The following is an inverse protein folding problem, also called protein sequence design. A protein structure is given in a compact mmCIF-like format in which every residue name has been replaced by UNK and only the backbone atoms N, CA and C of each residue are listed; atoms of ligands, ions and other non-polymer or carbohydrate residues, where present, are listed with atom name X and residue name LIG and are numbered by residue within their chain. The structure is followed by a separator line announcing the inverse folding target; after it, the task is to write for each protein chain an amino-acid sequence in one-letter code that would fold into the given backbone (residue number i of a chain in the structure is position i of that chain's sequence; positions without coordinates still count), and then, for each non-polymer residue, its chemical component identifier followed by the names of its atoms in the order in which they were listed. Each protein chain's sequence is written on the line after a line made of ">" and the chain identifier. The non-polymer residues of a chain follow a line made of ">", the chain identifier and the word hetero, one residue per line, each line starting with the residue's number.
data_IF_825942762019
#
_entry.id   IF_825942762019
#
_cell.length_a   1.000
_cell.length_b   1.000
_cell.length_c   1.000
_cell.angle_alpha   90.00
_cell.angle_beta   90.00
_cell.angle_gamma   90.00
#
_symmetry.space_group_name_H-M   'P 1'
#
loop_
_entity.id
_entity.type
_entity.pdbx_description
1 polymer ?
#
# COMPACT_ATOMS: atom_id res chain seq x y z
N UNK A 1 -26.31 -63.18 10.64
CA UNK A 1 -25.15 -61.94 10.20
C UNK A 1 -25.86 -61.01 9.36
N UNK A 2 -25.38 -59.57 9.79
CA UNK A 2 -26.13 -58.78 8.91
C UNK A 2 -25.91 -58.85 7.02
N UNK A 3 -26.56 -58.33 6.26
CA UNK A 3 -26.75 -58.50 4.84
C UNK A 3 -25.38 -58.24 4.08
N UNK A 4 -24.69 -56.75 4.77
CA UNK A 4 -23.81 -56.34 4.20
C UNK A 4 -22.39 -57.42 4.75
N UNK A 5 -22.13 -57.53 6.04
CA UNK A 5 -21.08 -58.64 6.16
C UNK A 5 -20.96 -60.10 5.43
N UNK A 6 -22.46 -60.46 5.27
CA UNK A 6 -23.01 -61.83 3.79
C UNK A 6 -22.53 -61.15 2.38
N UNK A 7 -22.88 -59.68 1.94
CA UNK A 7 -21.95 -59.82 0.71
C UNK A 7 -20.35 -58.73 0.73
N UNK A 8 -19.97 -59.61 1.56
CA UNK A 8 -18.18 -59.35 2.17
C UNK A 8 -18.10 -57.57 1.96
N UNK A 9 -18.81 -56.80 2.36
CA UNK A 9 -19.07 -55.30 2.25
C UNK A 9 -18.28 -54.95 3.58
N UNK A 10 -17.09 -54.11 3.32
CA UNK A 10 -16.57 -52.99 4.59
C UNK A 10 -17.75 -52.09 4.95
N UNK A 11 -18.03 -52.30 6.67
CA UNK A 11 -19.00 -51.44 7.25
C UNK A 11 -18.82 -49.80 6.58
N UNK A 12 -17.24 -49.03 6.14
CA UNK A 12 -17.15 -48.05 5.25
C UNK A 12 -17.91 -47.92 3.80
N UNK A 13 -17.52 -49.26 3.07
CA UNK A 13 -18.46 -49.06 1.91
C UNK A 13 -19.73 -49.26 2.36
N UNK A 14 -20.16 -49.97 3.10
CA UNK A 14 -21.81 -50.13 3.67
C UNK A 14 -22.17 -48.53 3.55
N UNK A 15 -21.34 -47.62 4.97
CA UNK A 15 -22.02 -46.82 5.19
C UNK A 15 -22.25 -45.88 3.75
N UNK A 16 -20.91 -45.58 2.92
CA UNK A 16 -21.03 -44.78 2.10
C UNK A 16 -21.68 -44.77 0.74
N UNK A 17 -22.26 -46.23 0.63
CA UNK A 17 -23.20 -46.39 -0.29
C UNK A 17 -24.84 -46.18 0.13
N UNK A 18 -24.87 -46.09 1.53
CA UNK A 18 -26.39 -45.89 1.93
C UNK A 18 -26.48 -44.20 2.13
N UNK A 19 -25.26 -43.17 2.74
CA UNK A 19 -25.53 -41.97 2.54
C UNK A 19 -25.39 -41.85 0.99
N UNK A 20 -25.01 -42.23 -0.20
CA UNK A 20 -25.28 -41.63 -1.75
C UNK A 20 -26.47 -42.18 -2.17
N UNK A 21 -27.18 -43.02 -1.99
CA UNK A 21 -28.49 -43.59 -2.54
C UNK A 21 -29.61 -42.59 -1.37
N UNK A 22 -29.15 -41.84 -0.55
CA UNK A 22 -29.53 -41.21 0.72
C UNK A 22 -29.65 -39.65 -0.25
N UNK A 23 -28.33 -39.51 -0.41
CA UNK A 23 -28.35 -37.79 -1.63
C UNK A 23 -29.26 -38.25 -2.63
N UNK A 24 -28.89 -39.22 -3.38
CA UNK A 24 -29.72 -39.31 -4.74
C UNK A 24 -31.13 -38.95 -4.76
N UNK A 25 -31.97 -39.15 -3.54
CA UNK A 25 -33.24 -39.40 -3.07
C UNK A 25 -33.79 -37.81 -2.83
N UNK A 26 -32.51 -36.78 -2.62
CA UNK A 26 -33.23 -35.38 -3.10
C UNK A 26 -33.70 -34.42 -3.40
N UNK A 27 -34.05 -33.57 -3.51
CA UNK A 27 -34.57 -32.80 -4.71
C UNK A 27 -33.53 -31.95 -5.26
N UNK A 28 -33.65 -31.61 -6.64
CA UNK A 28 -32.51 -31.34 -7.65
C UNK A 28 -31.62 -29.90 -6.61
N UNK A 29 -32.31 -28.74 -5.82
CA UNK A 29 -31.73 -27.88 -5.06
C UNK A 29 -30.63 -28.16 -3.82
N UNK A 30 -30.98 -29.45 -3.17
CA UNK A 30 -30.67 -29.81 -1.92
C UNK A 30 -29.56 -30.95 -2.53
N UNK A 31 -30.05 -31.58 -3.55
CA UNK A 31 -29.09 -32.64 -3.85
C UNK A 31 -27.51 -31.97 -4.08
N UNK A 32 -27.57 -30.87 -5.32
CA UNK A 32 -26.39 -30.38 -5.42
C UNK A 32 -25.43 -30.02 -4.67
N UNK A 33 -25.89 -29.32 -3.24
CA UNK A 33 -25.12 -29.00 -2.22
C UNK A 33 -24.55 -30.37 -1.46
N UNK A 34 -25.47 -31.55 -0.90
CA UNK A 34 -25.03 -32.40 -1.02
C UNK A 34 -23.67 -33.14 -1.59
N UNK A 35 -24.06 -33.37 -2.93
CA UNK A 35 -23.11 -33.68 -3.51
C UNK A 35 -21.51 -33.49 -3.47
N UNK A 36 -21.82 -32.44 -3.22
CA UNK A 36 -20.20 -31.43 -3.27
C UNK A 36 -19.25 -31.90 -2.02
N UNK A 37 -20.26 -32.38 -1.49
CA UNK A 37 -19.41 -32.76 0.10
C UNK A 37 -19.32 -34.22 -0.55
N UNK A 38 -19.94 -35.35 -1.40
CA UNK A 38 -18.63 -36.28 -1.24
C UNK A 38 -17.95 -36.65 -2.63
N UNK A 39 -17.29 -35.43 -2.89
CA UNK A 39 -15.63 -35.27 -3.16
C UNK A 39 -14.61 -35.02 -2.30
N UNK A 40 -14.54 -37.05 -2.04
CA UNK A 40 -13.53 -36.93 -1.59
C UNK A 40 -11.79 -35.86 -2.15
N UNK A 41 -11.68 -35.41 -1.95
CA UNK A 41 -9.99 -35.37 -2.63
C UNK A 41 -8.95 -35.67 -1.70
N UNK A 42 -9.08 -36.82 -1.55
CA UNK A 42 -7.91 -37.63 -1.96
C UNK A 42 -7.10 -37.99 -3.04
N UNK A 43 -5.63 -37.38 -3.44
CA UNK A 43 -5.48 -37.50 -4.45
C UNK A 43 -4.37 -38.75 -4.63
N UNK A 44 -4.73 -40.07 -4.89
CA UNK A 44 -3.93 -41.02 -5.50
C UNK A 44 -2.65 -40.80 -6.51
N UNK A 45 -1.55 -41.01 -5.86
CA UNK A 45 -0.28 -40.95 -6.60
C UNK A 45 -0.24 -42.46 -7.13
N UNK A 46 -0.43 -43.09 -8.44
CA UNK A 46 0.05 -43.94 -8.55
C UNK A 46 1.43 -44.46 -8.52
N UNK A 47 2.30 -45.24 -7.48
CA UNK A 47 3.71 -45.54 -7.38
C UNK A 47 3.86 -47.12 -8.54
N UNK A 48 4.98 -46.95 -9.13
CA UNK A 48 5.53 -48.00 -10.12
C UNK A 48 7.17 -47.96 -9.86
N UNK A 49 7.73 -49.72 -9.04
CA UNK A 49 9.13 -49.37 -9.69
C UNK A 49 9.99 -48.02 -8.46
N UNK A 50 9.27 -47.62 -8.17
CA UNK A 50 9.63 -46.14 -7.10
C UNK A 50 9.54 -45.28 -7.79
N UNK A 51 9.43 -45.06 -8.78
CA UNK A 51 9.04 -43.37 -9.65
C UNK A 51 7.28 -43.21 -8.96
N UNK A 52 7.02 -42.47 -9.11
CA UNK A 52 5.54 -41.97 -8.83
C UNK A 52 4.89 -41.64 -10.66
N UNK A 53 4.26 -42.27 -11.20
CA UNK A 53 3.58 -42.35 -12.48
C UNK A 53 3.59 -41.02 -12.73
N UNK A 54 3.88 -40.01 -13.42
CA UNK A 54 3.37 -38.65 -13.85
C UNK A 54 2.04 -38.74 -14.07
N UNK A 55 1.39 -37.39 -12.96
CA UNK A 55 -0.22 -36.98 -13.53
C UNK A 55 0.01 -36.16 -14.38
N UNK A 56 -1.04 -36.25 -15.78
CA UNK A 56 -0.69 -35.38 -16.81
C UNK A 56 -0.99 -33.96 -15.83
N UNK A 57 -0.33 -33.06 -15.97
CA UNK A 57 -0.04 -31.77 -15.32
C UNK A 57 -1.23 -30.92 -15.71
N UNK A 58 -1.64 -30.12 -14.47
CA UNK A 58 -2.80 -29.61 -14.44
C UNK A 58 -3.70 -28.47 -15.33
N UNK A 59 -2.02 -28.24 -16.10
CA UNK A 59 -2.75 -27.74 -17.88
C UNK A 59 -2.95 -28.84 -18.74
N UNK A 60 -2.75 -29.88 -18.92
CA UNK A 60 -3.19 -30.95 -20.01
C UNK A 60 -4.72 -31.05 -19.10
N UNK A 61 -4.60 -31.64 -17.64
CA UNK A 61 -6.36 -31.83 -17.72
C UNK A 61 -7.22 -30.60 -18.18
N UNK A 62 -6.94 -29.14 -17.60
CA UNK A 62 -7.51 -28.41 -17.80
C UNK A 62 -7.92 -28.29 -19.53
N UNK A 63 -6.89 -28.58 -20.19
CA UNK A 63 -6.94 -28.87 -21.60
C UNK A 63 -8.18 -29.91 -21.87
N UNK A 64 -8.18 -31.08 -21.76
CA UNK A 64 -8.82 -32.31 -21.69
C UNK A 64 -10.58 -31.51 -22.30
N UNK A 65 -10.63 -32.78 -23.28
CA UNK A 65 -11.76 -32.27 -24.11
C UNK A 65 -13.39 -32.58 -23.10
N UNK A 66 -13.39 -33.61 -21.66
CA UNK A 66 -14.43 -33.07 -20.46
C UNK A 66 -14.12 -32.27 -20.10
N UNK A 67 -12.63 -31.34 -19.61
CA UNK A 67 -12.65 -30.04 -19.28
C UNK A 67 -13.65 -28.83 -19.79
N UNK A 68 -13.29 -28.66 -21.07
CA UNK A 68 -13.81 -27.96 -22.02
C UNK A 68 -15.49 -28.15 -22.03
N UNK A 69 -15.66 -29.27 -21.83
CA UNK A 69 -17.28 -29.58 -22.15
C UNK A 69 -17.71 -29.02 -20.92
N UNK A 70 -17.33 -29.52 -19.78
CA UNK A 70 -17.93 -28.97 -18.42
C UNK A 70 -18.26 -27.10 -18.34
N UNK A 71 -17.06 -26.69 -18.86
CA UNK A 71 -16.60 -24.95 -18.91
C UNK A 71 -18.10 -24.75 -19.84
N UNK A 72 -18.09 -25.25 -21.21
CA UNK A 72 -19.20 -25.26 -21.73
C UNK A 72 -19.99 -25.09 -21.13
N UNK A 73 -20.65 -26.00 -20.77
CA UNK A 73 -22.43 -26.62 -19.65
C UNK A 73 -22.30 -25.85 -18.76
N UNK A 74 -21.39 -25.03 -18.12
CA UNK A 74 -21.57 -24.54 -16.77
C UNK A 74 -21.42 -23.16 -17.57
N UNK A 75 -20.74 -22.39 -18.46
CA UNK A 75 -21.45 -21.09 -19.57
C UNK A 75 -22.99 -21.24 -19.84
N UNK A 76 -23.43 -22.13 -19.98
CA UNK A 76 -24.69 -22.33 -20.70
C UNK A 76 -25.29 -22.01 -19.68
N UNK A 77 -25.16 -22.75 -17.95
CA UNK A 77 -26.20 -22.48 -17.36
C UNK A 77 -25.37 -20.98 -16.34
N UNK A 78 -25.03 -20.29 -17.23
CA UNK A 78 -24.35 -19.05 -16.53
C UNK A 78 -24.14 -18.82 -15.60
N UNK A 79 -23.28 -20.23 -14.72
CA UNK A 79 -22.44 -20.48 -13.45
C UNK A 79 -21.00 -19.90 -13.99
N UNK A 80 -20.32 -20.18 -15.34
CA UNK A 80 -19.07 -20.03 -15.60
C UNK A 80 -19.02 -18.33 -15.72
N UNK A 81 -18.45 -17.93 -14.57
CA UNK A 81 -17.49 -16.29 -14.72
C UNK A 81 -16.23 -16.60 -16.05
N UNK A 82 -16.46 -16.25 -17.26
CA UNK A 82 -15.15 -16.13 -17.93
C UNK A 82 -13.84 -14.46 -17.26
N UNK A 83 -12.65 -15.24 -17.07
CA UNK A 83 -12.15 -13.93 -16.94
C UNK A 83 -11.88 -13.04 -17.71
N UNK A 84 -12.49 -11.94 -17.41
CA UNK A 84 -12.96 -10.59 -18.39
C UNK A 84 -11.74 -9.99 -17.98
N UNK A 85 -11.06 -10.11 -19.28
CA UNK A 85 -9.50 -9.08 -19.62
C UNK A 85 -9.53 -7.62 -19.22
N UNK A 86 -8.95 -7.15 -18.68
CA UNK A 86 -9.27 -5.26 -18.60
C UNK A 86 -8.79 -4.35 -19.48
N UNK A 87 -9.90 -3.47 -20.03
CA UNK A 87 -10.17 -2.57 -20.73
C UNK A 87 -8.35 -1.69 -20.49
N UNK A 88 -8.11 -1.84 -22.29
CA UNK A 88 -6.67 -0.56 -22.33
C UNK A 88 -7.27 0.50 -21.85
N UNK A 89 -8.49 0.96 -21.91
CA UNK A 89 -8.75 2.53 -21.82
C UNK A 89 -9.95 3.00 -21.03
N UNK A 90 -9.51 3.40 -19.78
CA UNK A 90 -10.15 3.59 -18.68
C UNK A 90 -11.92 3.97 -19.02
N UNK A 91 -11.61 4.86 -20.11
CA UNK A 91 -12.93 6.17 -20.53
C UNK A 91 -13.73 4.71 -21.39
N UNK A 92 -13.56 3.29 -21.29
CA UNK A 92 -14.79 2.76 -22.06
C UNK A 92 -16.11 2.32 -21.33
N UNK A 93 -15.23 2.37 -19.82
CA UNK A 93 -16.26 1.73 -18.43
C UNK A 93 -17.14 3.03 -18.35
N UNK A 94 -18.50 2.77 -17.91
CA UNK A 94 -19.43 3.93 -17.66
C UNK A 94 -19.73 3.42 -16.30
N UNK A 95 -19.65 2.32 -15.60
CA UNK A 95 -19.97 1.68 -14.50
C UNK A 95 -19.19 2.21 -13.44
N UNK A 96 -19.54 2.59 -11.93
CA UNK A 96 -18.45 2.75 -11.14
C UNK A 96 -18.51 1.83 -10.65
N UNK A 97 -18.93 0.49 -10.52
CA UNK A 97 -18.90 -0.53 -9.90
C UNK A 97 -17.84 -1.76 -10.82
N UNK A 98 -17.78 -1.27 -11.95
CA UNK A 98 -16.99 -1.82 -12.99
C UNK A 98 -15.66 -1.28 -12.53
N UNK A 99 -15.22 0.03 -13.18
CA UNK A 99 -14.23 0.63 -12.55
C UNK A 99 -13.39 0.57 -11.34
N UNK A 100 -14.51 0.43 -10.17
CA UNK A 100 -13.42 -0.32 -8.90
C UNK A 100 -12.91 -1.77 -8.75
N UNK A 101 -13.97 -2.68 -9.62
CA UNK A 101 -13.46 -3.85 -10.14
C UNK A 101 -12.11 -3.91 -10.28
N UNK A 102 -11.91 -3.22 -11.47
CA UNK A 102 -10.52 -2.78 -12.37
C UNK A 102 -9.52 -2.24 -11.49
N UNK A 103 -9.71 -1.29 -10.83
CA UNK A 103 -9.01 -0.66 -9.54
C UNK A 103 -8.29 -1.97 -8.83
N UNK A 104 -9.36 -2.44 -8.34
CA UNK A 104 -8.75 -3.89 -7.39
C UNK A 104 -8.04 -4.53 -7.83
N UNK A 105 -8.21 -5.17 -9.46
CA UNK A 105 -7.40 -5.88 -9.89
C UNK A 105 -6.38 -5.76 -10.34
N UNK A 106 -5.69 -4.11 -10.48
CA UNK A 106 -4.94 -3.35 -10.82
C UNK A 106 -4.06 -3.72 -9.21
N UNK A 107 -4.70 -3.40 -7.86
CA UNK A 107 -3.89 -3.32 -6.58
C UNK A 107 -3.58 -4.92 -6.57
N UNK A 108 -4.08 -5.84 -6.72
CA UNK A 108 -3.83 -7.27 -7.02
C UNK A 108 -2.75 -7.36 -7.16
N UNK A 109 -2.62 -6.78 -8.73
CA UNK A 109 -1.34 -7.30 -9.57
C UNK A 109 0.02 -6.25 -8.91
N UNK A 110 -0.37 -5.08 -8.34
CA UNK A 110 0.97 -4.34 -7.91
C UNK A 110 1.82 -5.11 -6.78
N UNK A 111 0.41 -5.32 -5.84
CA UNK A 111 0.63 -6.28 -4.59
C UNK A 111 1.49 -7.62 -4.80
N UNK A 112 1.35 -8.04 -5.83
CA UNK A 112 1.99 -9.62 -6.42
C UNK A 112 3.45 -9.12 -6.73
N UNK A 113 3.29 -8.52 -7.67
CA UNK A 113 4.92 -7.67 -8.43
C UNK A 113 5.54 -6.83 -6.89
N UNK A 114 5.14 -6.13 -6.03
CA UNK A 114 5.65 -6.23 -4.82
C UNK A 114 6.46 -7.29 -3.77
N UNK A 115 5.79 -8.32 -3.75
CA UNK A 115 5.95 -9.27 -3.10
C UNK A 115 7.12 -10.05 -4.41
N UNK A 116 7.21 -10.36 -5.34
CA UNK A 116 7.73 -10.83 -5.76
C UNK A 116 9.42 -10.16 -5.80
N UNK A 117 9.40 -8.69 -5.73
CA UNK A 117 10.57 -7.80 -5.68
C UNK A 117 11.02 -8.32 -4.39
N UNK A 118 10.55 -8.54 -3.22
CA UNK A 118 11.16 -9.32 -2.05
C UNK A 118 12.10 -9.89 -2.11
N UNK A 119 12.02 -10.98 -3.61
CA UNK A 119 12.72 -11.79 -3.64
C UNK A 119 14.06 -11.94 -3.12
N UNK A 120 14.90 -12.34 -2.85
CA UNK A 120 16.52 -12.11 -2.57
C UNK A 120 17.21 -13.16 -3.94
N UNK A 121 16.28 -13.80 -4.31
CA UNK A 121 17.27 -14.82 -5.17
C UNK A 121 17.05 -13.83 -6.72
N UNK A 122 16.36 -12.79 -6.63
CA UNK A 122 16.19 -11.85 -8.31
C UNK A 122 17.62 -11.00 -8.02
N UNK A 123 17.97 -11.07 -9.73
CA UNK A 123 18.93 -10.06 -9.93
C UNK A 123 18.40 -8.13 -9.44
N UNK A 124 19.85 -7.36 -9.52
CA UNK A 124 19.43 -6.06 -9.47
C UNK A 124 18.69 -5.49 -10.78
N UNK A 125 18.57 -5.70 -12.34
CA UNK A 125 18.43 -6.00 -13.22
C UNK A 125 16.91 -5.93 -13.63
N UNK A 126 16.31 -7.58 -12.87
CA UNK A 126 14.78 -8.06 -12.97
C UNK A 126 14.28 -7.35 -11.86
N UNK A 127 14.81 -6.48 -10.24
CA UNK A 127 14.43 -5.93 -9.79
C UNK A 127 13.71 -4.32 -10.09
N UNK A 128 14.71 -3.61 -11.58
CA UNK A 128 14.55 -2.85 -11.79
C UNK A 128 13.33 -3.06 -12.91
N UNK A 129 13.03 -3.96 -13.69
CA UNK A 129 12.31 -4.60 -14.64
C UNK A 129 10.77 -4.43 -13.84
N UNK A 130 10.77 -5.18 -12.82
CA UNK A 130 9.79 -4.97 -11.98
C UNK A 130 9.20 -3.85 -11.25
N UNK A 131 9.95 -2.70 -11.05
CA UNK A 131 9.72 -1.82 -10.25
C UNK A 131 9.06 -0.88 -11.73
N UNK A 132 9.73 -0.91 -12.89
CA UNK A 132 9.13 0.11 -13.70
C UNK A 132 7.94 -0.38 -14.10
N UNK A 133 7.82 -1.82 -13.98
CA UNK A 133 6.36 -2.63 -14.30
C UNK A 133 5.46 -2.37 -13.33
N UNK A 134 5.43 -1.92 -12.04
CA UNK A 134 4.81 -1.46 -10.51
C UNK A 134 4.87 -0.14 -11.40
N UNK A 135 5.25 0.65 -11.47
CA UNK A 135 4.67 2.58 -12.19
C UNK A 135 4.09 2.64 -13.14
N UNK A 136 4.24 1.40 -14.23
CA UNK A 136 3.59 1.40 -15.21
C UNK A 136 2.11 1.14 -14.83
N UNK A 137 1.72 0.31 -13.93
CA UNK A 137 0.28 -0.09 -13.14
C UNK A 137 -0.58 0.70 -12.32
N UNK A 138 1.08 2.01 -11.67
CA UNK A 138 0.25 2.62 -10.83
C UNK A 138 -0.47 3.64 -11.24
N UNK A 139 0.73 4.04 -12.77
CA UNK A 139 -0.30 4.78 -13.30
C UNK A 139 -1.25 4.69 -14.15
N UNK A 140 -1.87 3.29 -14.87
CA UNK A 140 -3.18 2.99 -15.07
C UNK A 140 -3.95 3.46 -14.05
N UNK A 141 -3.76 2.73 -12.56
CA UNK A 141 -4.37 2.86 -11.58
C UNK A 141 -5.14 4.44 -11.55
N UNK A 142 -4.13 5.35 -11.75
CA UNK A 142 -4.15 6.82 -11.65
C UNK A 142 -5.41 6.92 -12.70
N UNK A 143 -5.16 6.32 -13.99
CA UNK A 143 -6.60 6.75 -15.14
C UNK A 143 -7.94 6.34 -14.18
N UNK A 144 -7.82 5.01 -13.81
CA UNK A 144 -9.10 4.17 -13.24
C UNK A 144 -9.49 5.11 -12.02
N UNK A 145 -9.11 5.30 -10.83
CA UNK A 145 -9.17 6.58 -10.13
C UNK A 145 -9.93 7.31 -10.80
N UNK A 146 -9.15 8.30 -11.92
CA UNK A 146 -9.88 9.64 -12.39
C UNK A 146 -11.27 9.32 -12.95
N UNK A 147 -11.15 7.89 -13.23
CA UNK A 147 -12.68 7.64 -14.12
C UNK A 147 -13.49 7.73 -13.30
N UNK A 148 -13.25 6.84 -11.94
CA UNK A 148 -14.07 6.37 -10.42
C UNK A 148 -15.05 7.86 -10.42
N UNK A 149 -14.11 9.04 -10.52
CA UNK A 149 -14.34 10.34 -9.81
C UNK A 149 -14.99 11.08 -10.85
N UNK A 150 -14.43 10.93 -11.97
CA UNK A 150 -15.66 11.37 -13.51
C UNK A 150 -17.18 10.66 -13.35
N UNK A 151 -17.33 9.62 -12.90
CA UNK A 151 -18.26 9.02 -13.17
C UNK A 151 -18.79 8.83 -11.41
N UNK A 152 -18.39 10.07 -10.67
CA UNK A 152 -18.93 10.71 -9.16
C UNK A 152 -18.92 9.37 -8.06
N UNK A 153 -18.22 8.67 -8.94
CA UNK A 153 -17.99 7.37 -7.42
C UNK A 153 -16.27 7.88 -5.87
N UNK A 154 -16.04 7.34 -5.42
CA UNK A 154 -14.82 7.54 -4.23
C UNK A 154 -13.81 8.63 -4.54
N UNK A 155 -13.16 9.48 -4.19
CA UNK A 155 -11.86 10.00 -4.57
C UNK A 155 -10.91 9.30 -3.60
N UNK A 156 -10.26 8.14 -4.33
CA UNK A 156 -9.34 7.28 -3.94
C UNK A 156 -7.80 7.81 -3.29
N UNK A 157 -7.73 8.87 -4.15
CA UNK A 157 -6.26 9.36 -3.78
C UNK A 157 -6.38 10.67 -2.53
N UNK A 158 -7.45 11.08 -2.09
CA UNK A 158 -7.22 11.49 -0.45
C UNK A 158 -7.91 10.47 0.32
N UNK A 159 -8.92 9.69 0.03
CA UNK A 159 -9.49 8.66 0.97
C UNK A 159 -8.89 7.37 1.19
N UNK A 160 -8.48 7.31 0.43
CA UNK A 160 -7.52 5.70 0.30
C UNK A 160 -6.77 5.50 1.68
N UNK A 161 -6.92 4.38 2.10
CA UNK A 161 -6.03 3.83 2.91
C UNK A 161 -4.27 4.09 2.27
N UNK A 162 -4.03 5.04 3.27
CA UNK A 162 -1.99 5.18 2.93
C UNK A 162 -1.56 4.20 3.63
N UNK A 163 -1.76 2.88 3.22
CA UNK A 163 -0.72 1.93 3.53
C UNK A 163 0.76 2.36 3.17
N UNK A 164 1.29 2.70 4.03
CA UNK A 164 2.69 3.23 4.49
C UNK A 164 3.49 2.16 3.57
N UNK A 165 3.42 0.96 3.88
CA UNK A 165 3.92 -0.09 2.73
C UNK A 165 3.96 -0.49 2.03
N UNK A 166 2.82 -0.06 0.84
CA UNK A 166 2.54 -0.46 -0.57
C UNK A 166 3.04 1.00 -1.50
N UNK A 167 2.81 2.60 -1.05
CA UNK A 167 3.91 3.74 -1.71
C UNK A 167 5.00 3.51 -1.65
N UNK A 168 5.72 3.55 -2.70
CA UNK A 168 6.95 3.28 -3.17
C UNK A 168 7.18 5.00 -3.06
N UNK A 169 9.03 5.17 -2.57
CA UNK A 169 9.00 6.29 -2.25
C UNK A 169 9.75 7.05 -3.88
N UNK A 170 9.64 8.36 -3.51
CA UNK A 170 10.65 9.16 -4.89
C UNK A 170 11.46 9.32 -4.35
N UNK A 171 12.38 9.19 -5.29
CA UNK A 171 13.96 9.48 -5.35
C UNK A 171 14.06 11.38 -4.88
N UNK A 172 14.65 11.80 -4.11
CA UNK A 172 14.64 12.69 -4.26
C UNK A 172 15.53 13.92 -6.04
N UNK A 173 14.87 14.66 -6.35
CA UNK A 173 15.03 15.08 -7.76
C UNK A 173 14.48 14.47 -8.95
N UNK A 174 14.00 13.23 -8.94
CA UNK A 174 13.10 12.93 -9.71
C UNK A 174 11.50 12.58 -9.13
N UNK A 175 10.91 13.58 -9.98
CA UNK A 175 9.36 13.39 -9.52
C UNK A 175 8.79 12.55 -10.09
N UNK A 176 7.40 12.03 -9.79
CA UNK A 176 6.86 10.47 -10.20
C UNK A 176 7.64 9.22 -10.64
N UNK A 177 8.41 8.91 -10.32
CA UNK A 177 8.96 7.28 -10.61
C UNK A 177 9.25 7.21 -8.85
N UNK A 178 8.60 6.10 -8.69
CA UNK A 178 8.81 5.74 -7.62
C UNK A 178 9.45 4.11 -6.91
N UNK A 179 10.13 3.72 -6.26
CA UNK A 179 10.66 2.54 -6.03
C UNK A 179 10.20 2.25 -4.84
N UNK A 180 9.96 0.55 -4.96
CA UNK A 180 8.99 -0.04 -4.52
C UNK A 180 9.77 -0.86 -3.39
N UNK A 181 9.88 -1.23 -2.23
CA UNK A 181 10.57 -2.62 -1.55
C UNK A 181 11.51 -2.47 -2.09
N UNK A 182 12.79 -3.78 -1.83
CA UNK A 182 14.03 -4.03 -2.15
C UNK A 182 14.32 -2.70 -3.52
N UNK A 183 13.62 -2.78 -4.35
CA UNK A 183 14.17 -1.59 -5.39
C UNK A 183 14.82 -0.22 -4.81
N UNK A 184 14.71 -0.08 -3.33
CA UNK A 184 15.43 1.36 -2.94
C UNK A 184 17.00 0.83 -2.59
N UNK A 185 17.22 -0.73 -2.73
CA UNK A 185 18.13 -0.89 -2.11
C UNK A 185 18.99 -1.29 -3.02
N UNK A 186 18.36 -0.83 -4.55
CA UNK A 186 19.57 -1.15 -5.54
C UNK A 186 20.54 -0.04 -5.80
N UNK A 187 21.52 -0.44 -6.04
CA UNK A 187 23.05 0.23 -6.14
C UNK A 187 22.73 1.50 -7.02
N UNK A 188 23.24 2.86 -6.31
CA UNK A 188 22.79 4.25 -6.64
C UNK A 188 21.63 4.81 -5.83
N UNK A 189 20.54 3.90 -6.37
CA UNK A 189 18.88 4.16 -5.72
C UNK A 189 19.08 4.66 -4.62
N UNK A 190 20.00 3.52 -3.80
CA UNK A 190 20.22 4.05 -1.83
C UNK A 190 20.74 4.95 -1.56
N UNK A 191 22.04 5.16 -2.23
CA UNK A 191 22.62 6.42 -2.16
C UNK A 191 21.93 7.61 -2.22
N UNK A 192 21.03 7.47 -3.33
CA UNK A 192 19.83 9.41 -3.03
C UNK A 192 18.81 9.43 -2.02
N UNK A 193 18.73 8.15 -1.72
CA UNK A 193 17.57 7.93 0.04
C UNK A 193 18.09 7.93 0.91
N UNK A 194 19.63 7.71 0.81
CA UNK A 194 20.64 8.35 2.03
C UNK A 194 21.05 9.61 2.63
N UNK A 195 21.66 10.00 0.95
CA UNK A 195 22.02 11.37 1.32
C UNK A 195 20.40 12.38 1.22
N UNK A 196 19.53 12.39 0.61
CA UNK A 196 18.22 13.32 1.68
C UNK A 196 17.98 12.87 2.95
N UNK A 197 18.12 11.55 3.02
CA UNK A 197 18.34 11.54 4.81
C UNK A 197 19.11 11.82 5.70
N UNK A 198 19.74 12.69 4.99
CA UNK A 198 21.35 13.32 5.88
C UNK A 198 20.84 15.08 5.76
N UNK A 199 20.21 15.29 5.16
CA UNK A 199 19.56 16.81 5.14
C UNK A 199 18.80 16.81 6.36
N UNK A 200 19.39 17.38 7.16
CA UNK A 200 18.81 17.89 8.73
C UNK A 200 17.56 18.97 8.82
N UNK A 201 16.61 17.80 8.36
CA UNK A 201 14.88 18.77 9.08
C UNK A 201 15.35 20.19 9.91
N UNK A 202 14.94 21.12 9.08
CA UNK A 202 15.05 22.34 9.59
C UNK A 202 13.60 22.03 10.65
N UNK A 203 13.85 22.39 11.93
CA UNK A 203 12.70 22.61 13.08
C UNK A 203 11.49 23.13 12.66
N UNK A 204 10.76 22.82 12.69
CA UNK A 204 9.36 23.35 12.39
C UNK A 204 8.99 24.39 13.33
N UNK A 205 8.34 25.54 12.97
CA UNK A 205 8.02 26.75 14.20
C UNK A 205 7.57 26.33 15.01
N UNK A 206 6.53 25.34 14.91
CA UNK A 206 6.45 24.84 16.70
C UNK A 206 7.22 24.14 17.38
N UNK A 207 8.33 23.79 16.58
CA UNK A 207 9.24 22.91 17.60
C UNK A 207 10.17 23.65 18.29
N UNK A 208 10.53 24.96 17.57
CA UNK A 208 11.03 26.56 17.44
C UNK A 208 10.72 26.93 19.28
N UNK A 209 9.54 27.29 18.75
CA UNK A 209 8.77 27.72 19.74
C UNK A 209 7.87 27.25 20.99
N UNK A 210 8.40 25.52 21.07
CA UNK A 210 8.34 24.80 22.17
C UNK A 210 9.67 24.65 23.32
N UNK A 211 10.88 25.32 22.31
CA UNK A 211 12.05 25.53 23.08
C UNK A 211 12.54 26.77 23.54
N UNK A 212 11.11 28.03 23.45
CA UNK A 212 11.42 29.42 23.44
C UNK A 212 10.76 29.41 24.66
N UNK A 213 11.53 29.34 26.25
CA UNK A 213 11.49 29.83 27.25
C UNK A 213 10.82 31.38 27.73
N UNK A 214 10.86 32.16 28.75
CA UNK A 214 10.31 33.31 29.10
C UNK A 214 11.70 34.06 28.75
N UNK A 215 12.61 33.08 29.03
CA UNK A 215 14.12 34.11 29.05
C UNK A 215 14.50 34.40 27.00
N UNK A 216 13.70 34.21 26.68
CA UNK A 216 13.95 34.66 25.51
C UNK A 216 13.17 35.92 25.15
N UNK A 217 11.96 36.08 26.07
CA UNK A 217 11.18 37.64 25.92
C UNK A 217 11.85 38.15 27.05
N UNK A 218 13.07 37.50 27.49
CA UNK A 218 13.59 38.90 28.54
C UNK A 218 13.24 38.92 30.27
N UNK A 219 12.25 37.75 30.33
CA UNK A 219 11.03 38.00 31.76
C UNK A 219 12.45 37.69 32.96
N UNK A 220 13.33 37.45 32.73
CA UNK A 220 14.64 37.17 33.37
C UNK A 220 15.64 37.59 33.24
N UNK A 221 15.66 38.95 32.52
CA UNK A 221 16.70 39.51 32.28
C UNK A 221 17.12 40.59 33.79
N UNK A 222 16.43 40.48 34.58
CA UNK A 222 16.11 41.76 35.66
C UNK A 222 16.73 40.78 37.19
N UNK A 223 16.96 39.77 36.80
CA UNK A 223 17.94 38.26 37.53
C UNK A 223 19.31 38.15 37.23
N UNK A 224 19.54 38.80 35.94
CA UNK A 224 21.12 38.63 35.14
C UNK A 224 22.15 39.65 36.04
N UNK A 225 22.90 39.56 36.37
CA UNK A 225 24.06 40.35 37.41
C UNK A 225 24.44 40.99 36.78
N UNK A 226 25.04 40.25 35.29
CA UNK A 226 26.08 40.97 34.67
C UNK A 226 25.25 41.74 33.55
N UNK A 227 24.42 41.44 33.30
CA UNK A 227 23.54 42.52 32.46
C UNK A 227 22.86 43.69 32.92
N UNK A 228 22.87 43.76 34.42
CA UNK A 228 22.72 44.71 34.97
C UNK A 228 24.05 45.74 35.23
N UNK A 229 24.54 45.14 35.52
CA UNK A 229 25.97 45.87 35.96
C UNK A 229 26.27 46.24 34.54
N UNK A 230 26.50 45.92 33.38
CA UNK A 230 26.66 46.44 32.34
C UNK A 230 25.78 47.49 31.92
N UNK A 231 24.30 47.50 32.05
CA UNK A 231 23.38 48.51 31.67
C UNK A 231 23.40 49.81 32.96
N UNK A 232 24.15 49.49 34.16
CA UNK A 232 24.49 50.40 35.05
C UNK A 232 25.29 51.31 34.66
N UNK A 233 26.79 50.41 34.29
CA UNK A 233 27.96 51.16 33.71
C UNK A 233 27.71 52.29 32.67
N UNK A 234 26.52 51.87 31.58
CA UNK A 234 26.40 52.52 30.12
C UNK A 234 25.10 53.81 30.95
N UNK A 235 24.45 53.84 32.03
CA UNK A 235 23.87 54.68 32.31
C UNK A 235 24.51 55.63 33.35
N UNK A 236 25.89 55.73 33.44
CA UNK A 236 26.00 56.45 34.12
C UNK A 236 27.20 57.03 32.97
N UNK A 237 27.78 56.41 32.15
CA UNK A 237 28.32 56.66 30.89
C UNK A 237 27.27 57.90 30.14
N UNK A 238 26.15 57.70 29.68
CA UNK A 238 25.27 58.40 29.35
C UNK A 238 24.49 59.27 30.28
N UNK A 239 24.68 59.49 31.66
CA UNK A 239 23.99 60.44 32.64
C UNK A 239 25.36 61.59 32.56
N UNK A 240 26.62 61.02 32.53
CA UNK A 240 28.02 61.88 33.06
C UNK A 240 27.96 62.51 31.30
N UNK A 241 27.65 61.89 30.37
CA UNK A 241 27.60 62.86 28.99
C UNK A 241 26.58 63.68 28.68
N UNK A 242 25.34 63.62 29.63
CA UNK A 242 24.21 64.19 29.85
C UNK A 242 24.40 65.37 30.45
N UNK A 243 25.23 65.01 31.48
CA UNK A 243 25.61 66.06 32.40
C UNK A 243 26.61 67.38 31.60
N UNK A 244 27.37 66.54 30.97
CA UNK A 244 28.88 67.24 30.44
C UNK A 244 28.27 67.76 28.95
N UNK A 245 26.87 67.89 28.43
CA UNK A 245 26.11 68.48 27.13
C UNK A 245 26.20 69.91 27.80
N UNK A 246 26.46 70.87 26.60
CA UNK A 246 26.31 72.37 27.42
C UNK A 246 25.15 72.44 26.98
N UNK A 247 24.07 72.99 27.76
CA UNK A 247 22.71 73.63 27.65
C UNK A 247 22.58 74.21 26.63
N UNK A 248 23.43 74.75 25.38
CA UNK A 248 22.96 75.11 24.12
C UNK A 248 22.45 74.09 23.42
N UNK A 249 22.58 72.70 23.50
CA UNK A 249 22.35 71.58 22.37
C UNK A 249 21.19 70.87 23.35
N UNK A 250 20.39 71.30 23.99
CA UNK A 250 19.01 70.64 24.32
C UNK A 250 18.25 72.00 24.06
N UNK A 251 18.36 73.71 24.15
CA UNK A 251 17.70 74.55 23.47
C UNK A 251 16.88 73.91 21.92
N UNK A 252 18.68 73.85 20.39
CA UNK A 252 18.11 73.48 19.23
C UNK A 252 17.34 72.21 19.00
N UNK A 253 16.87 71.36 19.72
CA UNK A 253 16.19 70.15 19.65
C UNK A 253 14.89 70.69 20.00
N UNK A 254 14.24 71.50 20.77
CA UNK A 254 13.12 72.12 20.88
C UNK A 254 12.33 72.95 20.13
N UNK A 255 13.36 73.90 19.95
CA UNK A 255 12.94 74.53 18.52
C UNK A 255 12.63 74.19 16.96
N UNK A 256 13.18 73.25 16.88
CA UNK A 256 13.05 72.06 15.80
C UNK A 256 11.58 71.24 15.68
N UNK A 257 10.96 71.63 17.38
CA UNK A 257 9.74 70.67 17.23
C UNK A 257 8.50 71.58 17.02
N UNK A 258 8.70 72.83 16.76
CA UNK A 258 8.06 73.75 16.57
C UNK A 258 7.49 74.41 15.15
N UNK A 259 8.49 73.97 14.47
CA UNK A 259 7.98 74.25 12.72
C UNK A 259 7.32 72.72 12.62
#
# INVERSE_FOLDING_TARGET
>A
MSAWKAAGITYLQYANICARTVRNALKEDARVAALRRNENNLKFQKWENGVGKEQARNEEKAQSMLYRFREAQAAQLGLAKTRQRRPGFAGSVNSVTEAEMWRRDLLSEVSRKIAKIQDVSLSDYQVRDLNDEINKLMGQKYHWEKRIVDLGGPDYRRSGPRMISYEGREAPGIRGYRYFGRARDLPGVRELFEQAASEPVNRSITEINRDIDAEYYGYRDEENEVLLEYEKALEKELVQKLLHAPVDSLAQSNEAAQD
#
